data_IF_213044818326
#
_entry.id   IF_213044818326
#
_cell.length_a   1.000
_cell.length_b   1.000
_cell.length_c   1.000
_cell.angle_alpha   90.00
_cell.angle_beta   90.00
_cell.angle_gamma   90.00
#
_symmetry.space_group_name_H-M   'P 1'
#
loop_
_entity.id
_entity.type
_entity.pdbx_description
1 polymer ?
#
# COMPACT_ATOMS: atom_id res chain seq x y z
N UNK A 1 -23.99 -31.37 -52.34
CA UNK A 1 -23.92 -31.74 -51.03
C UNK A 1 -23.49 -30.51 -50.02
N UNK A 2 -24.19 -30.18 -49.80
CA UNK A 2 -24.39 -28.62 -48.23
C UNK A 2 -23.42 -28.75 -47.44
N UNK A 3 -22.64 -27.58 -47.05
CA UNK A 3 -22.52 -27.13 -45.42
C UNK A 3 -22.06 -25.64 -45.40
N UNK A 4 -22.58 -24.54 -45.31
CA UNK A 4 -22.41 -23.52 -44.79
C UNK A 4 -21.95 -23.39 -43.53
N UNK A 5 -20.51 -22.37 -43.09
CA UNK A 5 -20.45 -21.50 -41.94
C UNK A 5 -19.14 -22.27 -41.15
N UNK A 6 -18.10 -21.75 -39.90
CA UNK A 6 -18.75 -21.06 -39.34
C UNK A 6 -17.35 -20.38 -38.56
N UNK A 7 -17.20 -19.27 -37.48
CA UNK A 7 -17.01 -18.96 -37.00
C UNK A 7 -15.25 -18.37 -37.34
N UNK A 8 -15.19 -16.66 -37.07
CA UNK A 8 -14.57 -16.01 -36.30
C UNK A 8 -14.15 -16.07 -34.93
N UNK A 9 -12.89 -16.61 -34.64
CA UNK A 9 -12.30 -16.70 -33.11
C UNK A 9 -11.69 -15.33 -33.36
N UNK A 10 -12.09 -14.74 -32.78
CA UNK A 10 -11.53 -13.28 -32.14
C UNK A 10 -11.09 -13.14 -30.87
N UNK A 11 -10.39 -13.91 -30.13
CA UNK A 11 -10.42 -14.35 -28.82
C UNK A 11 -8.74 -13.76 -28.31
N UNK A 12 -8.04 -13.11 -29.16
CA UNK A 12 -6.79 -12.80 -28.39
C UNK A 12 -6.25 -11.01 -27.95
N UNK A 13 -7.61 -10.46 -27.89
CA UNK A 13 -7.48 -8.95 -27.85
C UNK A 13 -7.87 -8.69 -26.43
N UNK A 14 -9.00 -9.37 -25.60
CA UNK A 14 -9.77 -8.73 -24.24
C UNK A 14 -8.53 -10.13 -23.29
N UNK A 15 -7.96 -10.72 -23.54
CA UNK A 15 -6.99 -10.90 -22.40
C UNK A 15 -5.78 -10.45 -22.06
N UNK A 16 -5.25 -9.63 -23.40
CA UNK A 16 -4.23 -8.54 -23.04
C UNK A 16 -4.88 -7.51 -22.13
N UNK A 17 -5.78 -7.15 -22.81
CA UNK A 17 -6.53 -5.94 -22.36
C UNK A 17 -7.02 -5.92 -20.72
N UNK A 18 -6.98 -7.04 -20.01
CA UNK A 18 -7.43 -7.14 -18.77
C UNK A 18 -6.13 -7.38 -18.00
N UNK A 19 -5.05 -8.03 -18.57
CA UNK A 19 -3.51 -8.07 -17.58
C UNK A 19 -2.97 -6.89 -17.82
N UNK A 20 -3.15 -6.06 -18.45
CA UNK A 20 -2.86 -4.51 -18.91
C UNK A 20 -3.58 -3.53 -17.95
N UNK A 21 -5.00 -3.83 -17.82
CA UNK A 21 -5.61 -2.73 -16.83
C UNK A 21 -5.14 -3.36 -15.24
N UNK A 22 -4.86 -4.31 -15.33
CA UNK A 22 -4.35 -5.20 -13.70
C UNK A 22 -3.08 -4.47 -13.61
N UNK A 23 -2.47 -4.79 -14.55
CA UNK A 23 -0.79 -4.23 -14.35
C UNK A 23 -0.55 -2.42 -14.02
N UNK A 24 -1.82 -1.95 -14.67
CA UNK A 24 -2.08 -0.38 -14.55
C UNK A 24 -2.63 0.04 -13.27
N UNK A 25 -3.49 -0.71 -13.15
CA UNK A 25 -4.32 -1.01 -11.38
C UNK A 25 -3.09 -0.88 -10.00
N UNK A 26 -2.37 -2.02 -10.23
CA UNK A 26 -0.92 -2.54 -9.39
C UNK A 26 -0.10 -1.40 -9.26
N UNK A 27 0.16 -0.75 -10.61
CA UNK A 27 1.29 1.01 -10.63
C UNK A 27 0.61 1.87 -10.19
N UNK A 28 -0.79 2.12 -10.34
CA UNK A 28 -1.30 3.11 -9.43
C UNK A 28 -1.84 3.07 -8.44
N UNK A 29 -1.62 1.84 -7.45
CA UNK A 29 -1.55 1.48 -6.07
C UNK A 29 -0.19 1.99 -5.13
N UNK A 30 0.94 1.81 -6.06
CA UNK A 30 2.02 1.92 -5.44
C UNK A 30 2.42 3.11 -5.82
N UNK A 31 1.78 4.03 -6.39
CA UNK A 31 1.77 5.68 -6.68
C UNK A 31 1.30 6.44 -5.70
N UNK A 32 0.41 5.82 -5.14
CA UNK A 32 -0.34 6.48 -4.20
C UNK A 32 -0.25 6.24 -2.65
N UNK A 33 0.24 5.70 -2.79
CA UNK A 33 1.35 5.75 -1.29
C UNK A 33 2.71 6.49 -1.07
N UNK A 34 2.63 8.09 -1.55
CA UNK A 34 4.08 8.88 -1.69
C UNK A 34 3.90 9.43 -0.05
N UNK A 35 4.31 8.58 0.71
CA UNK A 35 4.85 9.12 1.95
C UNK A 35 6.72 9.21 1.97
N UNK A 36 7.07 10.88 1.31
CA UNK A 36 7.97 11.14 1.55
C UNK A 36 9.26 10.58 2.40
N UNK A 37 9.93 9.54 2.15
CA UNK A 37 10.94 9.36 3.42
C UNK A 37 12.17 10.27 3.56
N UNK A 38 12.08 10.41 5.08
CA UNK A 38 13.04 11.16 4.93
C UNK A 38 14.37 11.42 4.46
N UNK A 39 15.36 12.42 3.93
CA UNK A 39 16.49 12.25 3.67
C UNK A 39 17.58 11.83 4.36
N UNK A 40 17.24 12.18 6.01
CA UNK A 40 18.09 11.30 7.08
C UNK A 40 17.30 10.79 8.20
N UNK A 41 18.31 9.34 8.66
CA UNK A 41 17.84 8.72 9.58
C UNK A 41 17.38 9.62 10.34
N UNK A 42 16.30 9.03 11.08
CA UNK A 42 16.45 9.49 12.75
C UNK A 42 16.87 8.54 13.64
N UNK A 43 17.47 9.73 14.61
CA UNK A 43 19.05 8.78 15.64
C UNK A 43 18.11 8.67 17.08
N UNK A 44 17.89 8.21 18.04
CA UNK A 44 17.67 8.20 19.06
C UNK A 44 18.46 7.95 20.36
N UNK A 45 18.38 7.97 21.67
CA UNK A 45 19.45 7.29 22.77
C UNK A 45 18.52 6.11 23.17
N UNK A 46 19.08 5.17 23.48
CA UNK A 46 18.87 3.74 23.50
C UNK A 46 17.59 4.12 25.29
N UNK A 47 16.56 3.61 25.21
CA UNK A 47 15.47 4.12 26.19
C UNK A 47 14.63 4.91 26.14
N UNK A 48 15.11 6.03 24.78
CA UNK A 48 14.23 7.23 24.74
C UNK A 48 13.27 7.22 23.48
N UNK A 49 13.17 8.68 23.25
CA UNK A 49 11.72 8.06 22.14
C UNK A 49 12.35 8.39 20.60
N UNK A 50 11.77 8.08 19.25
CA UNK A 50 12.43 8.37 18.48
C UNK A 50 10.71 8.82 17.82
N UNK A 51 10.66 10.33 17.14
CA UNK A 51 9.65 10.72 16.16
C UNK A 51 10.26 10.44 15.27
N UNK A 52 9.54 10.14 14.19
CA UNK A 52 9.45 9.67 12.68
C UNK A 52 8.78 10.66 12.21
N UNK A 53 8.92 11.57 11.31
CA UNK A 53 8.56 12.79 10.58
C UNK A 53 7.87 11.97 9.30
N UNK A 54 6.69 12.13 9.13
CA UNK A 54 5.80 11.53 7.29
C UNK A 54 5.56 13.49 6.93
N UNK A 55 5.52 13.67 5.95
CA UNK A 55 4.63 14.48 5.09
C UNK A 55 3.98 14.52 4.45
N UNK A 56 2.03 15.17 4.69
CA UNK A 56 1.75 14.85 3.93
C UNK A 56 1.25 16.16 3.21
N UNK A 57 0.78 16.19 1.67
CA UNK A 57 0.25 16.69 0.72
C UNK A 57 -1.23 17.45 1.41
N UNK A 58 -0.68 19.35 1.03
CA UNK A 58 -1.94 20.08 1.82
C UNK A 58 -3.55 20.02 1.58
N UNK A 59 -4.05 20.36 2.27
CA UNK A 59 -5.71 19.80 1.49
C UNK A 59 -6.07 18.63 2.45
N UNK A 60 -5.37 17.24 2.27
CA UNK A 60 -5.72 16.07 2.83
C UNK A 60 -5.93 16.46 4.33
N UNK A 61 -7.46 15.58 4.54
CA UNK A 61 -7.31 15.46 6.00
C UNK A 61 -6.78 13.92 6.42
N UNK A 62 -5.93 14.36 7.46
CA UNK A 62 -5.28 12.93 8.04
C UNK A 62 -6.47 12.40 8.89
N UNK A 63 -7.21 12.56 9.62
CA UNK A 63 -8.29 11.28 10.30
C UNK A 63 -8.47 10.28 8.81
N UNK A 64 -8.57 10.66 7.88
CA UNK A 64 -9.38 9.82 6.49
C UNK A 64 -8.27 8.91 5.77
N UNK A 65 -7.07 9.00 6.65
CA UNK A 65 -6.25 8.42 5.95
C UNK A 65 -5.26 7.62 6.67
N UNK A 66 -5.10 6.22 6.24
CA UNK A 66 -4.23 4.83 6.92
C UNK A 66 -2.73 5.57 7.05
N UNK A 67 -2.55 5.15 8.69
CA UNK A 67 -1.04 5.90 8.63
C UNK A 67 -0.51 4.56 9.42
N UNK A 68 0.39 3.42 9.04
CA UNK A 68 1.21 2.22 9.12
C UNK A 68 2.42 2.44 9.47
N UNK A 69 2.91 1.76 10.59
CA UNK A 69 4.33 2.41 10.99
C UNK A 69 4.72 0.53 10.89
N UNK A 70 5.59 0.59 10.20
CA UNK A 70 6.23 -1.44 10.13
C UNK A 70 7.36 -1.63 9.85
N UNK A 71 8.17 -3.06 10.48
CA UNK A 71 9.09 -2.99 10.63
C UNK A 71 9.09 -4.64 9.38
N UNK A 72 9.69 -4.67 8.40
CA UNK A 72 10.08 -5.32 7.41
C UNK A 72 10.68 -6.85 7.50
N UNK A 73 11.35 -6.57 8.71
CA UNK A 73 12.21 -7.74 9.59
C UNK A 73 11.17 -8.61 10.67
N UNK A 74 10.00 -8.04 10.64
CA UNK A 74 9.06 -8.58 11.96
C UNK A 74 7.88 -9.10 11.29
N UNK A 75 7.21 -10.26 11.95
CA UNK A 75 5.82 -10.62 11.69
C UNK A 75 5.16 -11.07 12.80
N UNK A 76 3.93 -10.18 12.86
CA UNK A 76 3.33 -9.41 11.33
C UNK A 76 4.14 -8.17 11.68
N UNK A 77 3.97 -7.67 10.77
CA UNK A 77 5.01 -6.53 10.23
C UNK A 77 4.86 -4.80 10.96
N UNK A 78 3.36 -5.05 11.41
CA UNK A 78 2.86 -3.55 11.87
C UNK A 78 3.28 -3.62 13.28
N UNK A 79 3.93 -2.14 13.43
CA UNK A 79 3.80 -2.09 15.01
C UNK A 79 2.51 -1.15 15.28
N UNK A 80 1.95 0.05 14.56
CA UNK A 80 1.57 0.89 14.66
C UNK A 80 0.68 1.05 13.73
N UNK A 81 -0.97 1.02 13.33
CA UNK A 81 -2.41 1.16 12.65
C UNK A 81 -2.90 2.44 13.38
N UNK A 82 -2.94 3.38 12.52
CA UNK A 82 -4.07 4.63 12.72
C UNK A 82 -5.40 4.60 11.34
N UNK A 83 -6.09 4.22 11.27
CA UNK A 83 -7.04 4.11 10.22
C UNK A 83 -8.17 5.04 10.90
N UNK A 84 -8.92 6.02 9.64
CA UNK A 84 -10.40 6.55 9.77
C UNK A 84 -10.21 7.15 11.49
N UNK A 85 -9.04 7.43 12.12
CA UNK A 85 -9.74 8.43 12.75
C UNK A 85 -9.35 6.99 14.12
N UNK A 86 -8.98 6.20 13.97
CA UNK A 86 -8.73 5.08 15.19
C UNK A 86 -7.38 3.65 15.05
N UNK A 87 -6.78 3.41 15.93
CA UNK A 87 -5.98 2.82 16.37
C UNK A 87 -6.37 1.17 16.47
N UNK A 88 -5.70 0.73 15.47
CA UNK A 88 -6.15 -0.71 14.91
C UNK A 88 -5.35 -1.45 15.48
N UNK A 89 -5.59 -2.22 16.10
CA UNK A 89 -4.35 -3.50 17.23
C UNK A 89 -4.29 -5.16 16.68
N UNK A 90 -5.21 -5.35 15.86
CA UNK A 90 -5.04 -6.94 15.69
C UNK A 90 -4.38 -7.11 15.11
N UNK A 91 -3.86 -6.56 14.20
CA UNK A 91 -2.47 -6.81 13.23
C UNK A 91 -1.16 -6.41 13.74
N UNK A 92 -1.51 -5.47 14.72
CA UNK A 92 0.14 -4.95 15.07
C UNK A 92 1.08 -6.41 16.17
N UNK A 93 2.32 -6.11 16.20
CA UNK A 93 3.29 -6.76 17.33
C UNK A 93 3.96 -5.88 18.25
N UNK A 94 3.05 -6.67 19.34
CA UNK A 94 3.55 -6.74 20.73
C UNK A 94 4.32 -6.62 21.08
N UNK A 95 5.39 -7.10 20.34
CA UNK A 95 6.63 -6.67 21.17
C UNK A 95 8.01 -5.91 21.05
N UNK A 96 7.02 -4.55 20.33
CA UNK A 96 8.12 -3.31 20.11
C UNK A 96 6.89 -2.33 20.24
N UNK A 97 7.36 -1.38 21.47
CA UNK A 97 7.26 0.23 22.24
C UNK A 97 7.94 0.76 21.77
N UNK A 98 8.02 1.73 21.31
CA UNK A 98 8.85 2.98 21.08
C UNK A 98 8.83 3.74 22.10
#
# INVERSE_FOLDING_TARGET
MVHTMEGLSLKSPLRSFNVLVFLLLMHFYEAQSQAMAPSQAVVSMLGGDAVLPCRLEAGLDAAQLTVEWGRPDLEPRFVYIWHNGKEITNDQNALIFF
#
